data_IF_041462144220
#
_entry.id   IF_041462144220
#
_cell.length_a   1.000
_cell.length_b   1.000
_cell.length_c   1.000
_cell.angle_alpha   90.00
_cell.angle_beta   90.00
_cell.angle_gamma   90.00
#
_symmetry.space_group_name_H-M   'P 1'
#
loop_
_entity.id
_entity.type
_entity.pdbx_description
1 polymer ?
#
# COMPACT_ATOMS: atom_id res chain seq x y z
N UNK A 1 -28.85 8.66 -20.83
CA UNK A 1 -27.62 8.01 -19.63
C UNK A 1 -29.16 6.46 -19.51
N UNK A 2 -28.44 5.43 -19.00
CA UNK A 2 -28.95 4.07 -18.71
C UNK A 2 -29.17 4.28 -17.00
N UNK A 3 -30.60 3.53 -16.39
CA UNK A 3 -30.67 3.23 -15.21
C UNK A 3 -29.76 3.04 -14.45
N UNK A 4 -28.88 2.51 -14.75
CA UNK A 4 -27.33 1.75 -14.19
C UNK A 4 -26.88 3.25 -13.72
N UNK A 5 -26.87 3.92 -14.72
CA UNK A 5 -25.69 5.49 -14.66
C UNK A 5 -26.15 5.97 -13.96
N UNK A 6 -27.68 6.50 -14.01
CA UNK A 6 -28.62 7.27 -13.18
C UNK A 6 -28.55 6.69 -11.49
N UNK A 7 -28.53 5.78 -11.27
CA UNK A 7 -27.97 4.75 -9.91
C UNK A 7 -26.66 5.14 -9.27
N UNK A 8 -25.64 5.07 -10.66
CA UNK A 8 -24.01 5.00 -9.71
C UNK A 8 -24.00 6.76 -9.59
N UNK A 9 -24.66 7.35 -9.97
CA UNK A 9 -24.47 9.02 -9.85
C UNK A 9 -25.00 9.61 -8.44
N UNK A 10 -26.09 8.60 -8.05
CA UNK A 10 -27.01 8.99 -6.65
C UNK A 10 -25.90 8.27 -5.96
N UNK A 11 -25.34 7.05 -5.84
CA UNK A 11 -24.36 6.40 -4.87
C UNK A 11 -23.10 7.92 -4.61
N UNK A 12 -22.79 8.17 -5.79
CA UNK A 12 -21.69 9.30 -5.78
C UNK A 12 -21.81 10.41 -5.09
N UNK A 13 -22.81 10.86 -5.36
CA UNK A 13 -23.50 12.18 -4.63
C UNK A 13 -23.33 11.72 -2.85
N UNK A 14 -24.20 10.87 -3.02
CA UNK A 14 -24.17 9.84 -1.14
C UNK A 14 -22.86 9.78 -0.43
N UNK A 15 -21.58 9.47 -1.59
CA UNK A 15 -20.51 9.03 -0.82
C UNK A 15 -19.61 10.73 -0.85
N UNK A 16 -20.23 11.56 -1.43
CA UNK A 16 -19.19 12.91 -1.25
C UNK A 16 -19.99 13.67 -0.10
N UNK A 17 -21.28 13.55 -0.50
CA UNK A 17 -22.22 14.30 1.26
C UNK A 17 -21.65 13.70 2.37
N UNK A 18 -20.99 12.22 2.17
CA UNK A 18 -20.48 11.83 3.63
C UNK A 18 -19.23 11.57 4.28
N UNK A 19 -18.24 11.75 2.52
CA UNK A 19 -17.01 11.61 3.06
C UNK A 19 -15.88 12.85 2.79
N UNK A 20 -16.98 13.80 1.59
CA UNK A 20 -16.04 14.72 1.22
C UNK A 20 -15.49 14.79 -0.36
N UNK A 21 -14.97 15.35 -0.86
CA UNK A 21 -14.31 15.13 -2.42
C UNK A 21 -13.15 14.67 -1.93
N UNK A 22 -12.70 13.49 -2.60
CA UNK A 22 -11.46 12.89 -2.13
C UNK A 22 -10.26 13.86 -2.33
N UNK A 23 -9.11 13.83 -1.63
CA UNK A 23 -8.04 14.54 -1.71
C UNK A 23 -6.83 13.56 -2.33
N UNK A 24 -6.41 13.54 -3.47
CA UNK A 24 -5.64 12.93 -3.78
C UNK A 24 -4.63 13.14 -3.47
N UNK A 25 -3.88 12.63 -2.79
CA UNK A 25 -2.34 12.44 -2.20
C UNK A 25 -0.92 12.48 -3.14
N UNK A 26 -0.24 13.40 -2.50
CA UNK A 26 1.11 13.30 -3.83
C UNK A 26 1.41 11.91 -3.94
N UNK A 27 1.46 10.90 -5.21
CA UNK A 27 2.11 9.66 -5.21
C UNK A 27 3.40 9.28 -4.83
N UNK A 28 3.87 8.52 -3.90
CA UNK A 28 5.09 7.82 -3.92
C UNK A 28 5.91 8.14 -5.44
N UNK A 29 7.07 8.12 -5.53
CA UNK A 29 7.64 7.29 -6.49
C UNK A 29 7.42 6.01 -7.24
N UNK A 30 7.76 5.51 -7.89
CA UNK A 30 6.26 4.36 -8.69
C UNK A 30 6.80 3.25 -8.01
N UNK A 31 8.30 3.03 -7.87
CA UNK A 31 8.42 1.73 -6.97
C UNK A 31 8.31 1.69 -5.14
N UNK A 32 8.37 3.01 -4.74
CA UNK A 32 7.97 2.92 -3.57
C UNK A 32 6.38 2.82 -3.35
N UNK A 33 5.72 3.16 -4.34
CA UNK A 33 4.28 2.82 -4.77
C UNK A 33 3.94 1.54 -4.66
N UNK A 34 4.53 1.13 -6.06
CA UNK A 34 5.07 -0.49 -6.07
C UNK A 34 5.10 -1.12 -4.48
N UNK A 35 6.12 -1.52 -3.94
CA UNK A 35 6.30 -1.58 -2.84
C UNK A 35 5.25 -1.96 -1.77
N UNK A 36 4.89 -0.14 -1.00
CA UNK A 36 3.89 -0.32 -0.62
C UNK A 36 2.39 -0.87 -0.83
N UNK A 37 2.03 -0.67 -2.08
CA UNK A 37 0.76 -1.64 -2.68
C UNK A 37 1.27 -3.17 -2.22
N UNK A 38 2.35 -4.19 -2.53
CA UNK A 38 2.32 -5.16 -2.52
C UNK A 38 2.68 -5.74 -0.72
N UNK A 39 2.96 -4.48 0.31
CA UNK A 39 3.15 -4.57 1.46
C UNK A 39 1.49 -4.78 1.90
N UNK A 40 0.69 -4.06 1.32
CA UNK A 40 -0.73 -3.96 1.66
C UNK A 40 -1.70 -5.19 1.80
N UNK A 41 -0.83 -5.92 0.83
CA UNK A 41 -1.47 -7.19 1.05
C UNK A 41 -1.99 -7.85 2.31
N UNK A 42 -3.09 -8.25 2.02
CA UNK A 42 -3.74 -9.24 3.83
C UNK A 42 -3.53 -8.14 4.90
N UNK A 43 -3.30 -7.21 4.46
CA UNK A 43 -3.06 -6.25 6.30
C UNK A 43 -3.46 -4.85 5.85
N UNK A 44 -3.55 -3.91 7.13
CA UNK A 44 -4.31 -2.96 6.96
C UNK A 44 -2.83 -1.85 7.20
N UNK A 45 -3.52 -0.56 6.72
CA UNK A 45 -2.59 0.98 6.47
C UNK A 45 -1.45 1.00 7.50
N UNK A 46 -1.57 0.89 8.66
CA UNK A 46 -0.99 0.86 9.88
C UNK A 46 0.35 0.30 9.96
N UNK A 47 -0.28 -0.85 9.81
CA UNK A 47 0.67 -2.39 9.57
C UNK A 47 1.88 -2.45 8.17
N UNK A 48 1.37 -2.01 7.03
CA UNK A 48 1.73 -1.71 5.87
C UNK A 48 2.76 -0.65 6.06
N UNK A 49 2.59 0.66 6.48
CA UNK A 49 3.30 1.85 6.64
C UNK A 49 4.40 1.56 7.50
N UNK A 50 4.42 0.69 8.74
CA UNK A 50 5.37 0.35 9.09
C UNK A 50 6.36 -0.56 9.10
N UNK A 51 5.94 -0.98 8.18
CA UNK A 51 7.05 -2.51 7.24
C UNK A 51 7.59 -1.49 6.29
N UNK A 52 6.84 -0.61 5.62
CA UNK A 52 7.74 -0.04 4.15
C UNK A 52 8.59 0.93 4.89
N UNK A 53 8.47 1.71 6.18
CA UNK A 53 9.10 2.53 6.78
C UNK A 53 10.17 1.72 7.45
N UNK A 54 10.00 0.58 8.20
CA UNK A 54 11.25 -0.43 8.57
C UNK A 54 12.00 -0.90 7.06
N UNK A 55 11.41 -1.27 6.39
CA UNK A 55 12.47 -1.71 5.30
C UNK A 55 13.11 -0.78 4.58
N UNK A 56 12.62 0.48 4.51
CA UNK A 56 13.07 1.35 3.79
C UNK A 56 14.48 2.43 4.71
N UNK A 57 14.50 2.65 6.41
CA UNK A 57 15.24 2.75 7.18
C UNK A 57 16.13 1.21 7.21
N UNK A 58 16.18 -0.15 6.93
CA UNK A 58 17.42 -1.07 7.05
C UNK A 58 17.99 -0.86 5.84
N UNK A 59 17.03 -0.60 4.89
CA UNK A 59 17.64 -0.61 3.16
C UNK A 59 17.16 0.83 2.40
N UNK A 60 18.16 1.85 2.10
CA UNK A 60 18.01 2.69 1.77
C UNK A 60 17.99 3.24 0.52
N UNK A 61 18.55 2.59 -0.16
CA UNK A 61 17.97 2.02 -1.63
C UNK A 61 17.19 0.78 -1.89
N UNK A 62 16.54 0.96 -3.05
CA UNK A 62 15.59 -0.65 -3.78
C UNK A 62 16.76 -1.51 -3.89
N UNK A 63 17.99 -0.81 -4.66
CA UNK A 63 18.87 -1.95 -5.08
C UNK A 63 19.02 -2.45 -3.36
N UNK A 64 19.57 -1.88 -2.27
CA UNK A 64 19.94 -2.28 -1.49
C UNK A 64 19.23 -2.99 -0.71
N UNK A 65 17.80 -3.56 -0.88
CA UNK A 65 16.67 -3.95 -0.61
C UNK A 65 16.32 -5.33 -1.81
N UNK A 66 17.20 -5.08 -2.83
CA UNK A 66 17.89 -6.44 -4.05
C UNK A 66 18.42 -7.19 -3.63
N UNK A 67 19.63 -6.69 -3.14
CA UNK A 67 21.16 -7.84 -2.71
C UNK A 67 20.79 -8.22 -1.59
N UNK A 68 19.53 -7.87 -0.52
CA UNK A 68 19.95 -8.18 0.95
C UNK A 68 19.53 -9.46 1.25
N UNK A 69 20.38 -10.10 1.74
CA UNK A 69 19.54 -11.46 2.29
C UNK A 69 17.92 -11.24 2.84
N UNK A 70 17.27 -12.29 1.83
CA UNK A 70 16.27 -12.49 2.00
C UNK A 70 15.51 -12.56 3.29
N UNK A 71 15.92 -13.55 4.46
CA UNK A 71 15.71 -13.38 5.95
C UNK A 71 15.83 -12.14 6.85
N UNK A 72 16.68 -11.20 6.34
CA UNK A 72 16.64 -9.64 6.28
C UNK A 72 15.65 -8.70 6.09
N UNK A 73 15.27 -9.07 4.90
CA UNK A 73 14.11 -8.50 3.90
C UNK A 73 12.50 -8.88 4.96
N UNK A 74 12.52 -10.43 5.21
CA UNK A 74 11.61 -10.86 5.71
C UNK A 74 11.04 -10.03 7.08
N UNK A 75 12.02 -9.92 8.23
CA UNK A 75 12.46 -9.57 9.07
C UNK A 75 12.03 -7.94 9.20
N UNK A 76 12.66 -7.23 8.43
CA UNK A 76 11.58 -5.79 8.16
C UNK A 76 10.74 -5.84 7.79
N UNK A 77 10.21 -6.54 6.93
CA UNK A 77 8.30 -6.33 6.83
C UNK A 77 7.48 -7.40 7.40
N UNK A 78 8.26 -7.96 8.85
CA UNK A 78 7.44 -8.55 9.42
C UNK A 78 6.34 -7.88 9.53
N UNK A 79 5.77 -6.53 10.60
CA UNK A 79 4.97 -5.84 10.91
C UNK A 79 3.75 -6.05 9.76
N UNK A 80 4.13 -6.43 8.47
CA UNK A 80 2.78 -6.52 7.38
C UNK A 80 1.97 -7.56 7.88
N UNK A 81 2.41 -8.26 8.36
CA UNK A 81 1.91 -9.72 8.65
C UNK A 81 2.21 -10.64 7.38
N UNK A 82 3.15 -10.33 6.97
CA UNK A 82 3.80 -11.35 5.38
C UNK A 82 4.86 -12.01 5.37
N UNK A 83 5.62 -12.13 6.86
CA UNK A 83 6.83 -12.77 6.69
C UNK A 83 6.72 -14.29 6.75
N UNK A 84 5.60 -14.96 6.50
CA UNK A 84 5.04 -16.34 5.86
C UNK A 84 5.15 -16.38 4.72
N UNK A 85 4.71 -15.60 3.80
CA UNK A 85 3.99 -15.58 2.69
C UNK A 85 4.73 -15.40 0.99
N UNK A 86 5.54 -14.70 1.34
CA UNK A 86 6.39 -13.75 0.40
C UNK A 86 8.00 -14.60 -0.03
N UNK A 87 8.16 -15.55 0.69
CA UNK A 87 9.41 -16.38 0.11
C UNK A 87 9.24 -17.09 -1.46
N UNK A 88 8.68 -16.50 -2.12
CA UNK A 88 8.83 -16.94 -3.55
C UNK A 88 8.94 -15.82 -4.61
#
# INVERSE_FOLDING_TARGET
MTALAKRAIKIHEKLLEFYGEPVWRNPLPAIDELVSTILSQNTNDINRDRAFESLRAKFPTWEAVRDAKTKAVIDAIRPAGLANKKDR
#
